data_IF_857737405182
#
_entry.id   IF_857737405182
#
_cell.length_a   1.000
_cell.length_b   1.000
_cell.length_c   1.000
_cell.angle_alpha   90.00
_cell.angle_beta   90.00
_cell.angle_gamma   90.00
#
_symmetry.space_group_name_H-M   'P 1'
#
loop_
_entity.id
_entity.type
_entity.pdbx_description
1 polymer ?
#
# COMPACT_ATOMS: atom_id res chain seq x y z
N UNK A 1 -24.16 -28.20 22.30
CA UNK A 1 -25.04 -27.99 21.05
C UNK A 1 -23.82 -26.73 20.03
N UNK A 2 -22.88 -27.13 19.32
CA UNK A 2 -22.17 -25.95 19.08
C UNK A 2 -23.01 -25.40 17.28
N UNK A 3 -23.32 -24.06 17.81
CA UNK A 3 -23.51 -23.35 16.45
C UNK A 3 -22.83 -23.36 15.63
N UNK A 4 -23.32 -23.52 14.07
CA UNK A 4 -22.55 -23.45 12.83
C UNK A 4 -21.89 -22.11 13.34
N UNK A 5 -20.42 -21.97 12.79
CA UNK A 5 -20.14 -20.75 12.73
C UNK A 5 -20.45 -20.05 11.12
N UNK A 6 -21.06 -18.55 11.68
CA UNK A 6 -21.26 -17.80 10.27
C UNK A 6 -20.44 -17.69 9.59
N UNK A 7 -21.31 -17.82 8.19
CA UNK A 7 -20.37 -17.40 7.19
C UNK A 7 -19.77 -16.37 6.92
N UNK A 8 -18.55 -16.49 6.59
CA UNK A 8 -17.58 -14.94 7.01
C UNK A 8 -18.50 -13.61 5.96
N UNK A 9 -18.22 -12.38 6.39
CA UNK A 9 -19.42 -11.70 5.64
C UNK A 9 -18.33 -11.34 4.05
N UNK A 10 -19.32 -11.59 3.17
CA UNK A 10 -18.69 -11.30 1.99
C UNK A 10 -18.23 -10.13 1.68
N UNK A 11 -16.90 -10.18 1.10
CA UNK A 11 -16.16 -8.96 0.73
C UNK A 11 -16.86 -8.20 -0.13
N UNK A 12 -17.25 -6.72 0.28
CA UNK A 12 -17.73 -5.91 -0.95
C UNK A 12 -16.80 -4.62 -1.33
N UNK A 13 -16.05 -4.32 -0.47
CA UNK A 13 -15.07 -3.19 -0.75
C UNK A 13 -13.79 -3.78 -0.55
N UNK A 14 -12.69 -3.57 -0.50
CA UNK A 14 -11.07 -3.62 -0.81
C UNK A 14 -10.72 -1.80 -0.98
N UNK A 15 -9.95 -1.78 0.22
CA UNK A 15 -9.24 -0.20 0.21
C UNK A 15 -7.84 -0.55 0.27
N UNK A 16 -6.97 -0.62 -0.94
CA UNK A 16 -5.63 -0.63 -1.09
C UNK A 16 -4.86 1.24 -1.32
N UNK A 17 -3.79 0.78 -0.07
CA UNK A 17 -3.46 2.27 -0.01
C UNK A 17 -2.31 2.30 0.67
N UNK A 18 -0.61 3.05 0.62
CA UNK A 18 0.68 2.70 1.55
C UNK A 18 0.22 4.03 2.14
N UNK A 19 -0.33 5.07 2.50
CA UNK A 19 -0.80 5.82 3.11
C UNK A 19 -1.99 5.45 4.66
N UNK A 20 -2.16 4.30 5.33
CA UNK A 20 -2.41 4.18 6.21
C UNK A 20 -1.83 4.02 7.37
N UNK A 21 -2.71 4.69 8.71
CA UNK A 21 -1.96 4.54 9.95
C UNK A 21 -1.33 3.07 10.72
N UNK A 22 0.26 3.30 10.96
CA UNK A 22 -0.09 4.45 12.07
C UNK A 22 0.74 5.41 11.42
N UNK A 23 1.62 5.35 9.92
CA UNK A 23 2.00 6.91 9.10
C UNK A 23 1.07 7.64 9.94
N UNK A 24 2.30 8.91 9.95
CA UNK A 24 1.84 10.42 10.73
C UNK A 24 1.54 11.21 8.66
N UNK A 25 0.49 11.51 8.64
CA UNK A 25 0.20 12.15 7.45
C UNK A 25 -1.26 12.77 7.40
N UNK A 26 -1.63 13.52 6.57
CA UNK A 26 -2.89 13.90 6.31
C UNK A 26 -3.44 12.84 5.63
N UNK A 27 -3.64 12.25 4.69
CA UNK A 27 -3.98 11.11 3.97
C UNK A 27 -4.19 10.06 4.82
N UNK A 28 -3.72 9.49 5.61
CA UNK A 28 -3.52 8.28 6.48
C UNK A 28 -4.90 9.01 7.36
N UNK A 29 -4.28 9.76 8.29
CA UNK A 29 -5.57 10.51 9.07
C UNK A 29 -7.29 10.60 8.63
N UNK A 30 -6.84 10.57 7.41
CA UNK A 30 -8.73 10.74 6.59
C UNK A 30 -8.54 9.05 6.47
N UNK A 31 -8.02 8.27 5.91
CA UNK A 31 -7.90 7.03 5.33
C UNK A 31 -8.25 5.95 6.83
N UNK A 32 -7.62 6.38 8.02
CA UNK A 32 -8.11 5.46 9.09
C UNK A 32 -9.17 6.11 9.87
N UNK A 33 -10.06 6.80 9.37
CA UNK A 33 -11.29 7.33 9.64
C UNK A 33 -12.37 6.64 8.65
N UNK A 34 -12.01 6.44 7.40
CA UNK A 34 -12.81 6.07 6.15
C UNK A 34 -13.78 4.96 6.69
N UNK A 35 -13.52 4.20 7.39
CA UNK A 35 -13.93 2.74 7.29
C UNK A 35 -15.06 2.90 8.70
N UNK A 36 -15.23 4.48 9.62
CA UNK A 36 -16.18 4.53 10.59
C UNK A 36 -17.60 5.22 9.52
N UNK A 37 -16.97 5.96 8.13
CA UNK A 37 -18.36 6.30 7.29
C UNK A 37 -18.94 5.51 6.27
N UNK A 38 -18.26 4.40 5.90
CA UNK A 38 -18.13 3.74 4.66
C UNK A 38 -18.65 2.12 5.43
N UNK A 39 -18.66 2.01 6.84
CA UNK A 39 -19.10 0.97 7.61
C UNK A 39 -18.04 -0.19 7.29
N UNK A 40 -18.15 -1.23 8.44
CA UNK A 40 -16.92 -2.30 8.27
C UNK A 40 -17.13 -3.84 7.81
N UNK A 41 -18.16 -4.42 7.66
CA UNK A 41 -18.93 -5.46 7.21
C UNK A 41 -17.95 -5.02 5.70
N UNK A 42 -17.56 -6.30 5.43
CA UNK A 42 -16.98 -6.82 4.02
C UNK A 42 -16.12 -6.05 3.70
N UNK A 43 -15.47 -4.95 4.57
CA UNK A 43 -14.39 -4.01 4.07
C UNK A 43 -13.31 -4.68 4.58
N UNK A 44 -12.63 -4.75 3.27
CA UNK A 44 -10.75 -4.94 3.72
C UNK A 44 -9.86 -3.73 3.53
N UNK A 45 -9.12 -4.02 4.52
CA UNK A 45 -7.62 -2.80 3.97
C UNK A 45 -6.45 -3.88 3.42
N UNK A 46 -5.26 -3.59 2.66
CA UNK A 46 -4.51 -3.46 2.65
C UNK A 46 -3.27 -2.77 2.27
N UNK A 47 -2.32 -2.67 3.16
CA UNK A 47 -1.64 -1.54 4.06
C UNK A 47 -0.70 -2.13 4.01
N UNK A 48 0.72 -1.47 3.71
CA UNK A 48 1.70 -1.97 4.56
C UNK A 48 2.10 -2.57 5.46
N UNK A 49 2.90 -2.91 6.15
CA UNK A 49 3.33 -3.50 7.29
C UNK A 49 4.36 -1.88 8.06
N UNK A 50 4.20 -1.73 9.26
CA UNK A 50 4.58 -0.27 9.68
C UNK A 50 5.49 -0.65 11.30
N UNK A 51 6.04 -0.39 11.91
CA UNK A 51 5.72 -0.15 13.53
C UNK A 51 5.05 0.52 14.36
N UNK A 52 3.83 -0.20 15.09
CA UNK A 52 2.87 0.29 16.03
C UNK A 52 1.39 -0.19 14.83
N UNK A 53 1.56 -0.68 13.90
CA UNK A 53 0.30 -1.16 12.94
C UNK A 53 -0.48 -2.37 13.67
N UNK A 54 -0.03 -2.81 14.78
CA UNK A 54 -1.04 -4.42 15.30
C UNK A 54 -1.90 -3.28 16.21
N UNK A 55 -1.45 -2.23 17.19
CA UNK A 55 -1.57 -1.71 18.25
C UNK A 55 -2.91 -0.79 17.57
N UNK A 56 -2.53 -0.07 16.29
CA UNK A 56 -3.89 0.64 15.73
C UNK A 56 -4.64 -0.53 14.70
N UNK A 57 -4.84 -1.71 14.33
CA UNK A 57 -5.69 -2.20 13.82
C UNK A 57 -6.66 -2.90 14.65
N UNK A 58 -6.12 -3.00 15.66
CA UNK A 58 -6.81 -3.65 17.12
C UNK A 58 -7.91 -2.25 17.33
N UNK A 59 -7.97 -1.10 16.94
CA UNK A 59 -8.62 -0.48 17.82
C UNK A 59 -9.81 -0.69 16.90
N UNK A 60 -10.36 -0.99 16.02
CA UNK A 60 -11.37 -1.14 14.60
C UNK A 60 -11.70 -2.34 14.34
N UNK A 61 -12.40 -2.63 14.10
CA UNK A 61 -13.33 -4.35 13.63
C UNK A 61 -12.57 -4.20 12.45
N UNK A 62 -12.45 -3.67 11.28
CA UNK A 62 -12.14 -4.06 10.05
C UNK A 62 -10.74 -4.90 10.16
N UNK A 63 -10.92 -5.90 8.76
CA UNK A 63 -9.91 -6.70 8.59
C UNK A 63 -8.77 -6.13 7.75
N UNK A 64 -7.56 -5.48 8.72
CA UNK A 64 -6.65 -4.73 7.69
C UNK A 64 -5.51 -6.45 7.32
N UNK A 65 -5.00 -6.53 6.10
CA UNK A 65 -4.60 -7.24 6.04
C UNK A 65 -2.44 -6.22 5.35
N UNK A 66 -1.80 -6.73 6.38
CA UNK A 66 -0.43 -5.73 5.96
C UNK A 66 0.82 -6.64 5.24
N UNK A 67 0.93 -5.88 4.61
CA UNK A 67 2.19 -6.54 3.04
C UNK A 67 3.54 -5.88 3.47
N UNK A 68 4.06 -6.52 3.58
CA UNK A 68 5.70 -5.82 3.66
C UNK A 68 6.23 -5.94 1.88
N UNK A 69 6.56 -4.03 2.13
CA UNK A 69 6.72 -3.43 1.16
C UNK A 69 8.23 -3.40 1.06
N UNK A 70 8.73 -3.84 0.13
CA UNK A 70 10.60 -3.75 -1.01
C UNK A 70 10.92 -2.42 -0.08
N UNK A 71 11.27 -2.38 0.67
CA UNK A 71 12.44 -1.23 1.65
C UNK A 71 13.34 -1.49 0.84
N UNK A 72 13.34 -1.43 -0.53
CA UNK A 72 14.43 -1.04 -1.59
C UNK A 72 14.66 0.40 -0.50
N UNK A 73 15.60 0.60 -0.01
CA UNK A 73 16.90 1.98 0.76
C UNK A 73 16.78 2.99 -0.08
N UNK A 74 17.43 3.78 0.40
CA UNK A 74 17.26 4.99 -0.39
C UNK A 74 18.19 4.69 -1.69
N UNK A 75 19.78 3.89 -1.17
CA UNK A 75 20.45 3.08 -2.30
C UNK A 75 20.03 2.35 -3.24
N UNK A 76 18.85 1.47 -3.08
CA UNK A 76 18.55 0.36 -4.02
C UNK A 76 17.32 1.32 -4.91
N UNK A 77 16.83 2.55 -4.44
CA UNK A 77 15.59 3.82 -5.54
C UNK A 77 16.89 4.08 -6.30
N UNK A 78 17.99 5.00 -5.84
CA UNK A 78 18.82 5.60 -6.52
C UNK A 78 19.69 4.30 -7.75
N UNK A 79 19.79 2.79 -7.53
CA UNK A 79 20.35 2.06 -8.09
C UNK A 79 19.24 1.71 -9.06
N UNK A 80 17.78 1.88 -9.42
CA UNK A 80 16.91 1.66 -10.02
C UNK A 80 16.76 2.49 -11.09
N UNK A 81 16.86 4.05 -10.28
CA UNK A 81 16.67 5.03 -11.36
C UNK A 81 17.82 5.56 -11.71
N UNK A 82 19.17 5.21 -12.01
CA UNK A 82 20.22 4.88 -12.63
C UNK A 82 19.96 4.01 -13.87
N UNK A 83 19.75 2.70 -13.52
CA UNK A 83 19.85 1.56 -14.08
C UNK A 83 18.25 2.32 -15.58
N UNK A 84 17.41 2.75 -15.16
CA UNK A 84 16.26 3.09 -15.76
C UNK A 84 17.12 4.38 -16.54
N UNK A 85 17.90 5.31 -15.99
CA UNK A 85 17.92 6.25 -17.04
C UNK A 85 19.10 5.59 -18.02
N UNK A 86 20.08 5.03 -17.73
CA UNK A 86 20.89 4.86 -18.52
C UNK A 86 20.90 3.59 -19.52
N UNK A 87 19.51 2.89 -19.36
CA UNK A 87 18.91 2.21 -20.22
C UNK A 87 18.13 3.54 -21.39
N UNK A 88 17.41 4.29 -20.64
CA UNK A 88 16.66 5.04 -21.79
C UNK A 88 17.99 6.43 -22.42
N UNK A 89 19.06 6.22 -21.75
CA UNK A 89 19.64 7.32 -22.39
C UNK A 89 20.44 6.02 -23.43
N UNK A 90 20.99 4.60 -23.28
CA UNK A 90 21.05 3.81 -24.69
C UNK A 90 20.38 3.81 -25.55
N UNK A 91 18.64 3.80 -25.29
CA UNK A 91 17.76 3.65 -26.11
C UNK A 91 17.70 4.92 -27.12
N UNK A 92 17.77 5.65 -26.33
CA UNK A 92 17.83 7.33 -27.02
C UNK A 92 18.76 7.90 -27.80
N UNK A 93 19.72 7.10 -27.34
CA UNK A 93 21.38 7.33 -28.76
C UNK A 93 21.07 6.14 -29.75
N UNK A 94 20.49 5.31 -29.16
CA UNK A 94 20.57 4.33 -30.53
C UNK A 94 19.43 4.44 -31.15
N UNK A 95 17.98 4.85 -31.12
CA UNK A 95 17.03 4.80 -31.32
C UNK A 95 16.75 6.64 -32.11
N UNK A 96 16.85 7.37 -31.27
CA UNK A 96 17.00 8.63 -31.55
C UNK A 96 18.23 9.60 -31.34
N UNK A 97 18.99 9.46 -32.42
CA UNK A 97 20.26 10.08 -32.77
C UNK A 97 19.89 11.40 -32.93
N UNK A 98 18.83 12.40 -33.38
CA UNK A 98 18.26 13.29 -33.47
C UNK A 98 18.62 14.01 -32.53
N UNK A 99 18.87 13.87 -31.05
CA UNK A 99 18.65 14.02 -30.05
C UNK A 99 19.39 14.59 -29.17
N UNK A 100 20.90 13.81 -29.72
CA UNK A 100 21.87 14.31 -29.19
C UNK A 100 23.06 14.49 -29.81
N UNK A 101 22.53 15.73 -30.87
CA UNK A 101 23.24 16.06 -31.68
C UNK A 101 22.60 17.75 -31.51
#
# INVERSE_FOLDING_TARGET
>A
MNEPAADPPVQRSLLLTFDYPPIVGGIANVLGRLWRLAGHEGCTILAPAFEGDREFDAEHPVTTRRFLTPQVGATGKLIAFAAAALRTAWWCVWNRPDLVT
#
